data_IF_267066023135
#
_entry.id   IF_267066023135
#
_cell.length_a   1.000
_cell.length_b   1.000
_cell.length_c   1.000
_cell.angle_alpha   90.00
_cell.angle_beta   90.00
_cell.angle_gamma   90.00
#
_symmetry.space_group_name_H-M   'P 1'
#
loop_
_entity.id
_entity.type
_entity.pdbx_description
1 polymer ?
#
# COMPACT_ATOMS: atom_id res chain seq x y z
N UNK A 1 12.19 20.03 -17.04
CA UNK A 1 10.79 19.50 -16.62
C UNK A 1 10.69 18.72 -17.66
N UNK A 2 9.98 17.73 -17.52
CA UNK A 2 9.71 16.68 -18.60
C UNK A 2 7.76 16.20 -18.49
N UNK A 3 7.53 16.59 -20.08
CA UNK A 3 6.30 16.94 -20.62
C UNK A 3 5.52 15.57 -20.97
N UNK A 4 4.80 15.63 -20.80
CA UNK A 4 3.92 14.35 -21.14
C UNK A 4 2.59 14.86 -21.91
N UNK A 5 3.05 14.74 -23.66
CA UNK A 5 1.60 15.87 -24.70
C UNK A 5 0.43 15.08 -24.19
N UNK A 6 0.41 13.53 -24.22
CA UNK A 6 -0.77 12.57 -23.94
C UNK A 6 -1.51 12.25 -22.27
N UNK A 7 -1.02 12.78 -21.10
CA UNK A 7 -1.38 13.40 -20.04
C UNK A 7 -2.07 14.87 -19.55
N UNK A 8 -2.85 15.47 -20.67
CA UNK A 8 -3.04 16.88 -20.54
C UNK A 8 -2.16 17.74 -20.29
N UNK A 9 -1.02 17.45 -20.83
CA UNK A 9 0.51 17.97 -21.06
C UNK A 9 1.03 18.19 -19.34
N UNK A 10 0.51 17.34 -18.51
CA UNK A 10 0.95 17.17 -16.93
C UNK A 10 2.76 17.30 -17.41
N UNK A 11 3.43 17.92 -15.89
CA UNK A 11 5.27 17.94 -16.26
C UNK A 11 5.58 17.36 -14.97
N UNK A 12 6.61 16.61 -15.15
CA UNK A 12 7.17 16.46 -14.25
C UNK A 12 8.49 17.28 -13.82
N UNK A 13 9.17 16.81 -12.62
CA UNK A 13 10.81 17.26 -12.62
C UNK A 13 11.55 15.74 -13.10
N UNK A 14 12.57 17.25 -13.76
CA UNK A 14 13.85 16.42 -14.76
C UNK A 14 14.28 15.28 -13.63
N UNK A 15 14.36 15.84 -12.25
CA UNK A 15 15.57 14.70 -11.25
C UNK A 15 14.33 13.37 -10.95
N UNK A 16 13.34 13.69 -10.85
CA UNK A 16 12.36 12.65 -10.70
C UNK A 16 12.07 11.71 -12.08
N UNK A 17 12.44 12.08 -13.21
CA UNK A 17 11.91 11.39 -13.84
C UNK A 17 13.89 10.54 -14.54
N UNK A 18 14.95 11.09 -13.99
CA UNK A 18 16.51 10.76 -14.20
C UNK A 18 15.75 9.44 -13.02
N UNK A 19 15.48 9.45 -12.09
CA UNK A 19 15.73 8.73 -10.56
C UNK A 19 14.81 7.55 -10.73
N UNK A 20 13.84 7.56 -11.77
CA UNK A 20 12.90 6.63 -11.95
C UNK A 20 13.48 5.83 -13.13
N UNK A 21 14.00 6.31 -14.32
CA UNK A 21 15.05 6.03 -15.12
C UNK A 21 16.57 4.76 -14.30
N UNK A 22 16.94 5.44 -13.28
CA UNK A 22 18.22 5.00 -12.81
C UNK A 22 17.45 3.68 -12.25
N UNK A 23 16.44 3.86 -11.40
CA UNK A 23 16.41 3.04 -10.83
C UNK A 23 15.64 1.49 -11.41
N UNK A 24 14.81 1.84 -12.73
CA UNK A 24 13.71 0.72 -13.37
C UNK A 24 15.26 0.25 -14.14
N UNK A 25 16.31 0.60 -14.63
CA UNK A 25 17.90 0.43 -15.67
C UNK A 25 18.10 -0.54 -14.41
N UNK A 26 19.05 -0.18 -12.72
CA UNK A 26 18.86 -1.00 -11.70
C UNK A 26 18.38 -2.44 -11.37
N UNK A 27 17.09 -2.13 -11.81
CA UNK A 27 16.48 -3.14 -11.21
C UNK A 27 16.23 -4.46 -12.00
N UNK A 28 16.37 -3.70 -13.61
CA UNK A 28 15.53 -5.11 -14.71
C UNK A 28 16.97 -4.88 -15.30
N UNK A 29 17.78 -4.14 -15.46
CA UNK A 29 19.19 -4.43 -16.78
C UNK A 29 19.56 -5.72 -16.14
N UNK A 30 20.91 -5.45 -17.20
CA UNK A 30 21.83 -6.41 -17.01
C UNK A 30 22.25 -6.11 -15.66
N UNK A 31 23.18 -7.06 -14.96
CA UNK A 31 24.25 -7.16 -13.88
C UNK A 31 25.05 -6.21 -14.26
N UNK A 32 25.34 -5.00 -13.27
CA UNK A 32 26.56 -3.71 -13.50
C UNK A 32 26.26 -2.90 -14.81
N UNK A 33 24.61 -2.63 -15.28
CA UNK A 33 25.09 -1.76 -16.46
C UNK A 33 24.82 -0.34 -15.73
N UNK A 34 25.60 0.56 -16.55
CA UNK A 34 25.95 1.58 -15.76
C UNK A 34 24.41 2.80 -16.32
N UNK A 35 23.26 3.06 -15.54
CA UNK A 35 22.31 3.70 -15.92
C UNK A 35 22.25 5.05 -16.65
N UNK A 36 23.63 5.50 -16.74
CA UNK A 36 23.66 6.91 -17.49
C UNK A 36 23.95 6.40 -19.10
N UNK A 37 24.57 5.25 -19.29
CA UNK A 37 25.04 5.02 -20.87
C UNK A 37 23.88 3.96 -21.18
N UNK A 38 23.01 3.94 -20.78
CA UNK A 38 21.80 2.60 -20.91
C UNK A 38 21.19 3.33 -22.12
N UNK A 39 20.65 2.35 -22.69
CA UNK A 39 20.00 2.16 -24.06
C UNK A 39 18.84 1.74 -23.68
N UNK A 40 17.47 2.09 -23.88
CA UNK A 40 16.30 1.11 -23.45
C UNK A 40 15.28 1.41 -24.80
N UNK A 41 14.52 0.15 -24.68
CA UNK A 41 13.20 0.08 -25.83
C UNK A 41 12.02 1.28 -25.57
N UNK A 42 11.93 1.92 -26.30
CA UNK A 42 11.27 2.93 -26.33
C UNK A 42 9.14 2.61 -26.22
N UNK A 43 8.64 1.32 -27.08
CA UNK A 43 7.58 0.47 -26.68
C UNK A 43 6.38 1.15 -26.31
N UNK A 44 6.20 2.07 -27.10
CA UNK A 44 4.59 3.09 -26.75
C UNK A 44 3.62 1.67 -27.43
N UNK A 45 2.85 1.95 -26.64
CA UNK A 45 1.43 0.72 -27.14
C UNK A 45 -0.07 1.34 -26.16
N UNK A 46 -0.57 1.63 -27.01
CA UNK A 46 -2.43 1.83 -26.92
C UNK A 46 -2.70 0.39 -26.18
N UNK A 47 -2.22 -0.14 -25.08
CA UNK A 47 -2.78 -1.07 -24.39
C UNK A 47 -3.01 -0.29 -22.70
N UNK A 48 -3.67 -1.04 -21.62
CA UNK A 48 -4.07 -1.31 -20.69
C UNK A 48 -2.57 -1.49 -20.01
N UNK A 49 -1.84 -0.70 -19.08
CA UNK A 49 -0.55 -0.78 -18.14
C UNK A 49 -0.55 -2.28 -17.77
N UNK A 50 -2.05 -3.16 -17.24
CA UNK A 50 -1.30 -4.47 -17.06
C UNK A 50 -1.12 -5.45 -18.16
N UNK A 51 -1.96 -5.28 -19.22
CA UNK A 51 -1.35 -5.77 -20.83
C UNK A 51 -0.38 -5.26 -21.09
N UNK A 52 0.17 -3.96 -20.59
CA UNK A 52 1.75 -4.03 -21.30
C UNK A 52 3.13 -4.48 -20.80
N UNK A 53 2.70 -4.56 -19.27
CA UNK A 53 3.53 -5.49 -18.60
C UNK A 53 4.01 -6.80 -18.95
N UNK A 54 2.91 -7.66 -19.70
CA UNK A 54 2.91 -8.50 -20.49
C UNK A 54 3.53 -8.69 -21.43
N UNK A 55 3.22 -7.53 -22.13
CA UNK A 55 3.45 -7.69 -23.81
C UNK A 55 5.17 -6.89 -23.87
N UNK A 56 5.53 -6.34 -23.13
CA UNK A 56 7.03 -5.01 -23.07
C UNK A 56 8.20 -5.91 -21.86
N UNK A 57 9.28 -5.71 -22.53
CA UNK A 57 10.13 -5.65 -20.91
C UNK A 57 10.06 -4.65 -20.29
N UNK A 58 10.18 -5.19 -19.24
CA UNK A 58 10.26 -4.38 -17.52
C UNK A 58 10.84 -2.78 -17.98
N UNK A 59 11.91 -3.08 -18.93
CA UNK A 59 13.40 -2.33 -18.70
C UNK A 59 12.60 -1.72 -20.28
N UNK A 60 11.67 -0.83 -20.39
CA UNK A 60 11.47 0.48 -21.58
C UNK A 60 10.44 1.47 -21.21
N UNK A 61 10.98 2.71 -21.79
CA UNK A 61 10.46 4.12 -21.68
C UNK A 61 9.52 3.91 -21.24
N UNK A 62 8.11 3.35 -22.02
CA UNK A 62 6.88 3.13 -22.04
C UNK A 62 5.83 3.31 -20.22
N UNK A 63 6.99 1.72 -19.71
CA UNK A 63 7.36 1.43 -18.18
C UNK A 63 7.38 2.84 -17.29
N UNK A 64 8.36 3.32 -17.40
CA UNK A 64 9.10 4.57 -17.23
C UNK A 64 7.86 5.51 -16.98
N UNK A 65 7.74 5.82 -18.21
CA UNK A 65 6.72 6.86 -18.42
C UNK A 65 5.40 6.72 -17.24
N UNK A 66 4.92 5.57 -17.56
CA UNK A 66 3.82 5.22 -16.96
C UNK A 66 3.37 5.47 -15.17
N UNK A 67 4.53 4.92 -14.79
CA UNK A 67 4.69 4.54 -13.42
C UNK A 67 5.04 5.90 -12.62
N UNK A 68 4.88 7.51 -13.57
CA UNK A 68 5.60 8.15 -12.98
C UNK A 68 3.78 8.99 -13.29
N UNK A 69 2.95 8.37 -13.49
CA UNK A 69 1.73 9.54 -14.00
C UNK A 69 0.59 8.90 -13.43
N UNK A 70 -0.35 10.21 -13.28
CA UNK A 70 -1.68 9.63 -12.28
C UNK A 70 -2.27 8.46 -12.92
N UNK A 71 -2.97 7.50 -11.47
CA UNK A 71 -3.70 6.58 -12.19
C UNK A 71 -4.78 6.69 -13.26
N UNK A 72 -5.32 7.97 -13.34
CA UNK A 72 -6.67 8.60 -14.47
C UNK A 72 -5.65 8.40 -15.68
N UNK A 73 -4.16 8.10 -16.06
CA UNK A 73 -3.76 8.40 -17.30
C UNK A 73 -2.51 7.23 -17.44
N UNK A 74 -2.54 6.19 -16.61
CA UNK A 74 -1.61 4.81 -16.44
C UNK A 74 -2.45 4.01 -17.74
N UNK A 75 -3.38 3.72 -17.95
CA UNK A 75 -3.32 3.29 -19.44
C UNK A 75 -3.16 4.08 -20.47
N UNK A 76 -2.76 5.49 -20.91
CA UNK A 76 -2.67 6.03 -21.83
C UNK A 76 -1.08 5.97 -22.48
N UNK A 77 -1.20 5.82 -23.15
CA UNK A 77 0.33 5.68 -24.22
C UNK A 77 0.80 6.50 -24.33
N UNK A 78 2.44 6.53 -23.47
CA UNK A 78 3.27 8.26 -23.43
C UNK A 78 4.41 8.14 -24.43
N UNK A 79 4.90 7.25 -24.53
CA UNK A 79 6.55 6.80 -24.77
C UNK A 79 6.29 7.74 -26.81
N UNK A 80 5.12 8.58 -26.90
CA UNK A 80 4.92 8.51 -28.81
C UNK A 80 6.68 9.52 -29.19
N UNK A 81 6.19 9.81 -30.33
CA UNK A 81 7.24 10.94 -30.80
C UNK A 81 7.11 12.33 -30.32
N UNK A 82 5.74 12.52 -30.07
CA UNK A 82 5.49 13.86 -29.75
C UNK A 82 6.20 14.19 -27.84
N UNK A 83 6.35 12.97 -26.96
CA UNK A 83 7.04 13.29 -25.87
C UNK A 83 8.52 12.90 -26.24
N UNK A 84 9.10 12.21 -27.20
CA UNK A 84 10.57 12.45 -27.08
C UNK A 84 10.67 14.07 -27.66
N UNK A 85 9.86 14.88 -28.42
CA UNK A 85 10.42 15.76 -29.11
C UNK A 85 10.29 17.24 -27.91
N UNK A 86 9.57 16.50 -26.81
CA UNK A 86 9.10 17.57 -25.89
C UNK A 86 10.25 17.77 -24.79
N UNK A 87 11.19 16.38 -24.56
CA UNK A 87 12.01 15.89 -23.74
C UNK A 87 13.28 15.78 -24.48
N UNK A 88 13.68 16.72 -25.74
CA UNK A 88 14.77 16.18 -26.03
C UNK A 88 15.81 16.95 -25.49
N UNK A 89 15.94 17.65 -24.40
CA UNK A 89 17.13 17.75 -23.64
C UNK A 89 17.29 16.69 -22.41
N UNK A 90 16.53 15.66 -22.52
CA UNK A 90 17.22 14.39 -21.63
C UNK A 90 17.08 13.25 -22.02
N UNK A 91 16.54 13.11 -23.58
CA UNK A 91 16.28 11.81 -24.17
C UNK A 91 16.63 12.02 -25.85
N UNK A 92 17.35 10.75 -26.45
CA UNK A 92 18.33 10.88 -27.82
C UNK A 92 17.27 9.69 -28.27
N UNK A 93 16.66 9.65 -29.59
CA UNK A 93 16.65 8.29 -30.09
C UNK A 93 18.00 7.44 -30.62
N UNK A 94 17.73 6.10 -30.63
CA UNK A 94 18.37 5.42 -30.76
C UNK A 94 18.12 4.12 -31.69
N UNK A 95 18.66 3.21 -32.15
CA UNK A 95 17.95 1.72 -31.78
C UNK A 95 18.89 1.04 -30.82
N UNK A 96 17.97 -0.30 -30.64
CA UNK A 96 18.26 -1.13 -29.45
C UNK A 96 17.60 -2.39 -29.60
N UNK A 97 18.16 -3.55 -29.12
CA UNK A 97 17.94 -4.93 -29.02
C UNK A 97 16.70 -4.90 -28.15
N UNK A 98 15.44 -5.49 -28.55
CA UNK A 98 14.30 -5.63 -27.73
C UNK A 98 14.71 -6.74 -26.86
N UNK A 99 14.73 -6.87 -25.21
CA UNK A 99 15.82 -7.87 -24.20
C UNK A 99 14.50 -9.17 -24.45
N UNK A 100 13.59 -9.13 -24.92
CA UNK A 100 12.05 -9.80 -25.25
C UNK A 100 12.43 -10.71 -26.08
N UNK A 101 12.55 -10.13 -27.17
CA UNK A 101 12.31 -10.47 -28.58
C UNK A 101 13.84 -10.87 -29.00
N UNK A 102 14.73 -10.27 -28.77
CA UNK A 102 15.89 -10.11 -29.34
C UNK A 102 16.28 -9.08 -31.19
N UNK A 103 15.21 -8.70 -31.82
CA UNK A 103 15.16 -8.33 -32.66
C UNK A 103 15.31 -6.26 -31.98
N UNK A 104 16.02 -5.95 -33.58
CA UNK A 104 16.12 -4.40 -33.18
C UNK A 104 14.99 -3.86 -33.29
N UNK A 105 14.80 -2.68 -32.34
CA UNK A 105 13.76 -1.56 -32.12
C UNK A 105 13.95 -0.26 -32.11
N UNK A 106 13.03 0.63 -32.01
CA UNK A 106 13.35 2.16 -31.53
C UNK A 106 13.17 2.18 -29.61
N UNK A 107 14.55 2.58 -29.72
CA UNK A 107 14.71 3.39 -28.20
C UNK A 107 15.16 4.33 -28.12
N UNK A 108 15.29 4.91 -26.81
CA UNK A 108 15.85 6.10 -26.28
C UNK A 108 17.05 5.90 -25.55
N UNK A 109 18.36 6.95 -25.39
CA UNK A 109 19.12 6.81 -24.03
C UNK A 109 19.04 8.59 -23.56
N UNK A 110 20.00 8.69 -22.91
CA UNK A 110 20.20 9.66 -22.13
C UNK A 110 20.96 10.87 -22.64
N UNK A 111 20.73 11.91 -23.15
CA UNK A 111 21.68 13.25 -23.50
C UNK A 111 23.12 13.47 -22.76
N UNK A 112 23.98 13.87 -23.16
CA UNK A 112 25.05 14.05 -22.12
C UNK A 112 24.54 15.22 -20.90
N UNK A 113 23.33 16.23 -21.21
CA UNK A 113 23.02 16.85 -20.04
C UNK A 113 22.65 15.80 -19.01
N UNK A 114 21.49 15.26 -19.32
CA UNK A 114 21.22 14.12 -18.52
C UNK A 114 22.15 13.12 -18.11
N UNK A 115 22.91 12.28 -18.48
CA UNK A 115 24.06 11.75 -18.38
C UNK A 115 25.15 12.60 -16.45
N UNK A 116 24.74 13.45 -16.98
CA UNK A 116 25.52 14.29 -15.66
C UNK A 116 24.42 14.27 -14.55
N UNK A 117 23.31 15.12 -15.00
CA UNK A 117 22.52 14.78 -13.65
C UNK A 117 22.10 13.77 -13.02
N UNK A 118 21.97 12.53 -13.92
CA UNK A 118 21.46 11.19 -13.23
C UNK A 118 22.59 11.07 -12.18
N UNK A 119 24.04 11.30 -12.00
CA UNK A 119 25.41 11.19 -11.20
C UNK A 119 24.63 11.46 -9.99
N UNK A 120 24.07 12.77 -10.28
CA UNK A 120 24.13 13.66 -8.56
C UNK A 120 22.54 13.47 -8.37
N UNK A 121 21.94 12.46 -8.71
CA UNK A 121 20.15 12.44 -8.22
C UNK A 121 20.19 13.03 -6.82
N UNK A 122 19.65 13.88 -6.03
CA UNK A 122 18.64 14.07 -4.60
C UNK A 122 18.13 12.64 -4.32
N UNK A 123 19.19 12.30 -3.52
CA UNK A 123 17.76 10.86 -2.46
C UNK A 123 16.76 11.23 -2.61
N UNK A 124 15.97 11.74 -1.95
CA UNK A 124 14.64 12.31 -1.84
C UNK A 124 13.98 11.80 -3.42
N UNK A 125 14.38 12.17 -4.69
CA UNK A 125 14.07 11.58 -5.90
C UNK A 125 13.92 9.87 -6.08
N UNK A 126 14.94 9.94 -5.90
CA UNK A 126 15.37 8.48 -5.71
C UNK A 126 14.32 7.80 -4.84
N UNK A 127 14.26 7.99 -3.90
CA UNK A 127 13.30 7.23 -3.01
C UNK A 127 11.89 7.41 -3.81
N UNK A 128 11.58 8.59 -3.74
CA UNK A 128 10.25 9.06 -4.95
C UNK A 128 10.15 7.69 -6.15
N UNK A 129 10.90 7.48 -6.55
CA UNK A 129 11.03 6.52 -7.71
C UNK A 129 10.51 5.22 -7.02
N UNK A 130 11.92 4.43 -6.00
CA UNK A 130 11.67 3.37 -5.33
C UNK A 130 9.88 3.26 -4.63
N UNK A 131 9.28 4.43 -4.20
CA UNK A 131 8.29 4.42 -3.62
C UNK A 131 7.06 4.07 -4.79
N UNK A 132 7.04 4.87 -5.94
CA UNK A 132 6.12 4.01 -7.07
C UNK A 132 6.31 2.42 -7.73
N UNK A 133 7.28 2.43 -7.60
CA UNK A 133 7.45 0.66 -8.34
C UNK A 133 7.23 -0.52 -7.31
N UNK A 134 7.30 0.12 -5.98
CA UNK A 134 6.64 -0.92 -4.90
C UNK A 134 5.07 -0.79 -5.41
N UNK A 135 4.31 -0.31 -5.29
CA UNK A 135 2.95 0.43 -5.18
C UNK A 135 2.78 -0.11 -6.53
N UNK A 136 3.19 -0.74 -7.44
CA UNK A 136 2.91 -1.38 -8.50
C UNK A 136 3.21 -2.91 -8.31
N UNK A 137 3.72 -3.85 -7.51
CA UNK A 137 4.06 -4.84 -7.37
C UNK A 137 2.65 -5.60 -6.39
N UNK A 138 1.79 -4.62 -5.88
CA UNK A 138 0.58 -4.83 -5.82
C UNK A 138 -0.67 -4.69 -6.67
N UNK A 139 -0.78 -3.75 -7.42
CA UNK A 139 -1.73 -3.48 -8.30
C UNK A 139 -1.21 -4.64 -9.76
N UNK A 140 -0.64 -5.20 -9.78
CA UNK A 140 -0.41 -5.97 -11.03
C UNK A 140 -0.71 -7.45 -11.00
N UNK A 141 -1.76 -7.48 -9.76
CA UNK A 141 -2.57 -8.94 -9.44
C UNK A 141 -3.92 -8.83 -9.59
N UNK A 142 -4.20 -7.56 -10.10
CA UNK A 142 -5.98 -7.90 -10.46
C UNK A 142 -6.21 -7.91 -12.04
N UNK A 143 -6.09 -9.15 -12.23
CA UNK A 143 -6.97 -9.93 -13.79
C UNK A 143 -8.42 -9.86 -13.42
N UNK A 144 -9.37 -9.29 -13.48
CA UNK A 144 -10.55 -9.34 -13.65
C UNK A 144 -11.04 -8.44 -14.90
N UNK A 145 -11.61 -8.71 -15.80
CA UNK A 145 -12.49 -7.57 -16.76
C UNK A 145 -13.42 -7.11 -16.35
N UNK A 146 -13.57 -5.58 -16.14
CA UNK A 146 -14.72 -5.16 -15.56
C UNK A 146 -15.52 -4.22 -16.99
N UNK A 147 -16.08 -4.21 -17.80
CA UNK A 147 -16.57 -3.29 -18.83
C UNK A 147 -16.75 -1.99 -18.45
N UNK A 148 -16.38 -1.04 -19.31
CA UNK A 148 -16.33 0.35 -19.16
C UNK A 148 -17.66 1.36 -18.67
N UNK A 149 -18.06 1.92 -17.41
CA UNK A 149 -19.58 2.31 -16.82
C UNK A 149 -18.77 4.14 -17.39
N UNK A 150 -19.50 4.94 -17.97
CA UNK A 150 -19.94 6.24 -18.53
C UNK A 150 -19.07 7.04 -17.94
N UNK A 151 -17.92 7.47 -17.66
CA UNK A 151 -17.20 9.09 -17.08
C UNK A 151 -18.25 9.66 -17.49
N UNK A 152 -18.84 10.39 -16.64
CA UNK A 152 -19.11 11.92 -16.78
C UNK A 152 -18.05 13.08 -16.09
N UNK A 153 -18.22 13.73 -17.22
CA UNK A 153 -16.81 14.94 -17.03
C UNK A 153 -16.76 14.99 -15.26
N UNK A 154 -15.36 15.25 -14.81
CA UNK A 154 -14.33 15.65 -13.63
C UNK A 154 -14.07 16.94 -14.06
N UNK A 155 -13.83 18.24 -13.03
CA UNK A 155 -12.47 18.98 -13.37
C UNK A 155 -11.20 18.66 -12.74
N UNK A 156 -10.32 18.67 -13.20
CA UNK A 156 -8.80 18.54 -12.71
C UNK A 156 -8.39 18.96 -11.80
N UNK A 157 -8.12 18.61 -10.40
CA UNK A 157 -7.54 19.25 -9.27
C UNK A 157 -6.28 19.29 -9.85
N UNK A 158 -5.21 20.69 -9.92
CA UNK A 158 -3.75 20.89 -10.52
C UNK A 158 -2.82 19.58 -9.98
N UNK A 159 -2.07 19.43 -9.96
CA UNK A 159 -0.45 18.50 -9.87
C UNK A 159 -0.31 18.34 -8.37
N UNK A 160 -0.67 17.21 -7.93
CA UNK A 160 -0.51 16.48 -6.96
C UNK A 160 -0.21 15.20 -6.91
N UNK A 161 1.19 14.69 -6.44
CA UNK A 161 1.58 12.77 -6.50
C UNK A 161 1.28 12.63 -5.20
N UNK A 162 0.89 11.67 -4.90
CA UNK A 162 0.91 10.63 -3.50
C UNK A 162 1.63 10.59 -2.61
N UNK A 163 3.04 10.89 -3.22
CA UNK A 163 4.43 11.10 -2.57
C UNK A 163 4.54 12.36 -1.81
N UNK A 164 3.69 13.52 -1.80
CA UNK A 164 3.79 14.86 -1.19
C UNK A 164 2.88 14.42 -0.08
N UNK A 165 1.99 13.39 -0.14
CA UNK A 165 1.20 13.03 1.27
C UNK A 165 2.03 12.01 2.14
N UNK A 166 3.09 11.23 1.30
CA UNK A 166 3.93 10.37 1.44
C UNK A 166 4.99 11.33 3.07
N UNK A 167 5.51 11.99 2.21
CA UNK A 167 6.46 13.29 2.62
C UNK A 167 6.07 14.01 3.82
N UNK A 168 4.88 14.20 3.61
CA UNK A 168 3.84 15.39 5.28
C UNK A 168 3.79 13.72 6.15
N UNK A 169 3.41 12.67 5.90
CA UNK A 169 3.68 11.69 7.09
C UNK A 169 4.55 11.41 7.86
N UNK A 170 5.36 11.29 6.93
CA UNK A 170 6.91 10.72 7.33
C UNK A 170 7.64 12.15 8.04
N UNK A 171 7.40 13.35 7.82
CA UNK A 171 7.50 14.26 8.37
C UNK A 171 7.16 14.31 10.22
N UNK A 172 5.69 14.38 9.83
CA UNK A 172 4.82 14.13 11.14
C UNK A 172 5.58 13.42 11.75
N UNK A 173 5.39 11.91 11.74
CA UNK A 173 6.14 11.13 12.26
C UNK A 173 7.47 11.12 12.97
N UNK A 174 8.19 11.58 11.93
CA UNK A 174 9.64 11.77 12.67
C UNK A 174 9.56 13.20 13.62
N UNK A 175 8.78 13.83 13.84
CA UNK A 175 8.77 15.08 14.97
C UNK A 175 7.56 15.16 16.04
N UNK A 176 6.79 13.93 15.69
CA UNK A 176 6.16 13.60 16.59
C UNK A 176 6.57 12.79 17.94
N UNK A 177 6.40 13.25 19.22
CA UNK A 177 6.68 12.70 20.48
C UNK A 177 5.28 11.96 20.77
N UNK A 178 5.39 10.42 20.81
CA UNK A 178 3.95 9.58 21.61
C UNK A 178 4.66 8.39 22.96
N UNK A 179 3.79 8.87 23.79
CA UNK A 179 4.33 8.42 24.87
C UNK A 179 4.74 6.54 24.79
N UNK A 180 5.21 5.55 25.72
CA UNK A 180 5.48 4.37 25.80
C UNK A 180 4.74 3.65 24.89
N UNK A 181 4.45 2.93 24.51
CA UNK A 181 3.09 2.00 23.82
C UNK A 181 3.21 0.62 24.91
N UNK A 182 2.18 0.77 25.49
CA UNK A 182 1.40 -0.08 26.55
C UNK A 182 0.26 -0.71 25.80
N UNK A 183 0.21 -2.27 25.53
CA UNK A 183 -0.69 -3.12 25.25
C UNK A 183 -0.80 -3.89 26.14
N UNK A 184 -2.29 -3.99 27.08
CA UNK A 184 -2.38 -4.88 28.20
C UNK A 184 -3.67 -5.47 27.51
N UNK A 185 -2.75 -6.85 27.69
CA UNK A 185 -3.82 -8.22 26.95
C UNK A 185 -4.15 -9.31 28.01
N UNK A 186 -5.06 -10.24 28.02
CA UNK A 186 -5.56 -11.08 28.41
C UNK A 186 -6.08 -12.17 27.59
N UNK A 187 -5.28 -13.48 27.49
CA UNK A 187 -6.30 -14.46 26.45
C UNK A 187 -7.03 -15.47 27.55
N UNK A 188 -8.10 -15.82 27.42
CA UNK A 188 -8.72 -17.13 28.16
C UNK A 188 -8.53 -18.07 27.02
N UNK A 189 -8.23 -18.52 26.51
CA UNK A 189 -8.61 -19.52 25.30
C UNK A 189 -7.85 -20.79 25.98
N UNK A 190 -8.16 -21.66 25.87
CA UNK A 190 -8.24 -23.12 25.96
C UNK A 190 -6.61 -24.15 25.31
N UNK A 191 -6.07 -23.08 24.37
CA UNK A 191 -5.22 -23.67 23.15
C UNK A 191 -4.28 -24.49 24.25
N UNK A 192 -3.58 -25.64 23.79
CA UNK A 192 -2.71 -26.36 24.83
C UNK A 192 -1.07 -25.48 23.98
N UNK A 193 -0.88 -25.67 22.87
CA UNK A 193 0.16 -24.97 22.28
C UNK A 193 0.59 -23.20 22.77
N UNK A 194 -0.73 -22.79 23.73
CA UNK A 194 -0.19 -21.56 24.62
C UNK A 194 0.45 -21.41 25.52
N UNK A 195 2.15 -20.95 25.59
CA UNK A 195 2.44 -21.01 26.52
C UNK A 195 1.87 -20.09 27.83
N UNK A 196 1.87 -20.14 28.74
CA UNK A 196 1.37 -20.00 30.34
C UNK A 196 1.58 -19.06 30.64
N UNK A 197 2.56 -18.75 30.69
CA UNK A 197 3.10 -17.31 31.27
C UNK A 197 2.75 -15.93 29.86
N UNK A 198 2.51 -16.61 28.52
CA UNK A 198 2.45 -15.49 27.85
C UNK A 198 0.90 -15.20 27.41
N UNK A 199 0.00 -15.32 28.45
CA UNK A 199 -1.41 -15.74 28.61
C UNK A 199 -1.93 -14.42 29.18
N UNK A 200 -1.07 -13.52 29.39
CA UNK A 200 -1.43 -11.71 29.91
C UNK A 200 -0.21 -11.21 30.18
N UNK A 201 0.14 -9.60 29.30
CA UNK A 201 1.17 -8.76 29.32
C UNK A 201 0.49 -7.30 29.16
N UNK A 202 1.64 -6.62 29.55
CA UNK A 202 1.63 -5.62 29.17
C UNK A 202 2.61 -4.45 28.61
N UNK A 203 3.78 -5.80 28.06
CA UNK A 203 4.66 -5.28 27.60
C UNK A 203 4.74 -5.75 25.86
N UNK A 204 4.82 -4.72 24.85
CA UNK A 204 4.98 -4.70 23.28
C UNK A 204 5.61 -6.21 22.91
N UNK A 205 6.70 -6.59 23.68
CA UNK A 205 7.80 -7.47 23.32
C UNK A 205 6.34 -9.10 23.35
N UNK A 206 6.27 -9.03 24.78
CA UNK A 206 5.53 -10.12 25.17
C UNK A 206 4.21 -10.03 24.17
N UNK A 207 3.49 -8.81 23.84
CA UNK A 207 2.25 -8.62 22.16
C UNK A 207 2.51 -9.27 21.05
N UNK A 208 3.51 -8.75 20.69
CA UNK A 208 4.34 -8.96 19.50
C UNK A 208 4.57 -10.66 19.53
N UNK A 209 5.50 -11.45 20.47
CA UNK A 209 5.99 -12.61 20.25
C UNK A 209 4.48 -13.81 20.27
N UNK A 210 3.68 -13.39 20.88
CA UNK A 210 2.45 -13.76 21.12
C UNK A 210 1.45 -14.43 19.59
N UNK A 211 1.77 -13.20 18.96
CA UNK A 211 1.37 -13.04 17.67
C UNK A 211 2.15 -13.65 17.14
N UNK A 212 3.01 -13.37 16.89
CA UNK A 212 4.05 -14.40 15.85
C UNK A 212 4.11 -16.08 16.41
N UNK A 213 3.28 -16.33 17.56
CA UNK A 213 3.41 -18.31 17.75
C UNK A 213 2.26 -18.38 17.00
N UNK A 214 0.88 -17.38 17.30
CA UNK A 214 -0.29 -17.55 16.63
C UNK A 214 -0.50 -17.44 15.32
N UNK A 215 0.46 -17.00 14.53
CA UNK A 215 0.40 -16.69 13.17
C UNK A 215 1.23 -17.80 12.48
N UNK A 216 2.63 -18.82 13.33
CA UNK A 216 3.14 -19.80 12.85
C UNK A 216 1.98 -20.87 12.81
N UNK A 217 1.09 -21.13 13.91
CA UNK A 217 0.12 -21.80 14.25
C UNK A 217 -0.62 -21.87 13.16
N UNK A 218 -1.33 -20.53 12.73
CA UNK A 218 -2.37 -20.47 11.80
C UNK A 218 -2.07 -20.93 10.53
N UNK A 219 -0.73 -20.56 10.33
CA UNK A 219 0.11 -21.85 8.63
C UNK A 219 -0.17 -23.00 9.25
N UNK A 220 0.42 -22.91 10.00
CA UNK A 220 0.25 -24.87 10.57
C UNK A 220 -1.43 -25.37 10.05
N UNK A 221 -2.05 -24.59 10.67
CA UNK A 221 -3.28 -25.36 10.55
C UNK A 221 -4.26 -24.78 9.03
N UNK A 222 -3.39 -24.18 8.54
CA UNK A 222 -3.99 -23.96 6.78
C UNK A 222 -2.94 -25.12 6.02
N UNK A 223 -1.76 -25.19 6.34
CA UNK A 223 -1.56 -26.51 5.23
C UNK A 223 -1.62 -27.53 6.25
N UNK A 224 -1.80 -28.32 7.17
CA UNK A 224 -2.49 -29.35 7.39
C UNK A 224 -3.85 -29.50 7.21
N UNK A 225 -4.73 -28.80 6.99
CA UNK A 225 -6.15 -28.27 7.13
C UNK A 225 -6.51 -28.95 8.43
N UNK A 226 -6.20 -28.13 9.84
CA UNK A 226 -6.47 -28.54 10.71
C UNK A 226 -7.61 -27.32 10.97
N UNK A 227 -9.10 -27.78 11.22
CA UNK A 227 -9.95 -26.84 11.88
C UNK A 227 -10.39 -26.33 13.01
N UNK A 228 -9.71 -27.66 13.93
CA UNK A 228 -9.36 -27.21 15.50
C UNK A 228 -8.41 -26.52 15.73
N UNK A 229 -6.98 -26.42 15.10
CA UNK A 229 -6.10 -25.31 15.33
C UNK A 229 -5.96 -24.07 15.31
N UNK A 230 -7.49 -23.93 13.41
CA UNK A 230 -7.62 -22.91 13.28
C UNK A 230 -8.49 -21.68 14.14
N UNK A 231 -9.58 -22.56 14.84
CA UNK A 231 -10.62 -22.13 15.72
C UNK A 231 -9.66 -21.35 17.22
N UNK A 232 -8.63 -22.44 17.57
CA UNK A 232 -7.84 -22.36 18.51
C UNK A 232 -6.54 -20.64 18.47
N UNK A 233 -6.56 -20.52 16.90
CA UNK A 233 -5.10 -19.61 16.82
C UNK A 233 -6.31 -18.34 16.48
N UNK A 234 -7.76 -18.39 16.00
CA UNK A 234 -8.25 -17.30 15.82
C UNK A 234 -8.62 -16.32 17.30
N UNK A 235 -9.40 -17.82 17.77
CA UNK A 235 -9.74 -17.34 19.52
C UNK A 235 -8.49 -16.80 20.25
N UNK A 236 -7.22 -17.01 20.40
CA UNK A 236 -5.94 -16.78 21.17
C UNK A 236 -6.05 -15.13 20.29
N UNK A 237 -5.88 -14.77 19.25
CA UNK A 237 -5.69 -13.47 18.03
C UNK A 237 -6.69 -13.06 18.44
N UNK A 238 -8.31 -12.94 18.38
CA UNK A 238 -9.03 -12.18 18.98
C UNK A 238 -9.03 -11.86 20.03
N UNK A 239 -8.99 -12.70 21.39
CA UNK A 239 -8.77 -12.84 22.89
C UNK A 239 -7.81 -11.76 23.40
N UNK A 240 -6.39 -11.84 22.30
CA UNK A 240 -5.32 -11.08 23.01
C UNK A 240 -6.15 -9.74 22.30
N UNK A 241 -6.28 -9.56 21.08
CA UNK A 241 -7.42 -8.24 20.42
C UNK A 241 -8.50 -7.69 21.41
N UNK A 242 -8.77 -7.94 23.04
CA UNK A 242 -9.88 -8.04 23.59
C UNK A 242 -11.17 -7.80 22.32
N UNK A 243 -10.94 -8.39 22.07
CA UNK A 243 -12.37 -8.59 20.67
C UNK A 243 -13.11 -9.83 20.71
N UNK A 244 -13.12 -10.93 21.52
CA UNK A 244 -13.67 -12.80 21.55
C UNK A 244 -14.57 -12.31 22.64
N UNK A 245 -15.73 -11.08 22.95
CA UNK A 245 -16.12 -11.54 24.10
C UNK A 245 -17.83 -11.28 23.63
N UNK A 246 -18.67 -11.75 24.38
CA UNK A 246 -20.55 -11.81 24.01
C UNK A 246 -20.40 -10.36 24.28
N UNK A 247 -20.70 -9.39 25.05
CA UNK A 247 -20.93 -8.25 25.16
C UNK A 247 -20.41 -7.24 24.78
N UNK A 248 -21.02 -5.68 24.72
CA UNK A 248 -20.79 -4.77 24.59
C UNK A 248 -20.47 -4.34 22.89
N UNK A 249 -20.18 -3.35 22.44
CA UNK A 249 -20.04 -2.43 21.19
C UNK A 249 -18.99 -3.57 20.60
N UNK A 250 -18.54 -4.47 20.99
CA UNK A 250 -18.02 -5.78 19.80
C UNK A 250 -18.63 -7.33 19.66
N UNK A 251 -19.73 -7.23 20.20
CA UNK A 251 -20.50 -8.23 20.33
C UNK A 251 -20.50 -9.00 18.73
N UNK A 252 -20.70 -10.09 19.04
CA UNK A 252 -20.92 -11.23 17.54
C UNK A 252 -19.56 -11.61 16.90
N UNK A 253 -18.39 -11.82 17.43
CA UNK A 253 -17.67 -11.83 16.74
C UNK A 253 -16.89 -13.48 17.43
N UNK A 254 -16.93 -13.50 18.56
CA UNK A 254 -17.03 -14.86 18.83
C UNK A 254 -18.65 -15.68 18.86
N UNK A 255 -19.57 -14.89 18.54
CA UNK A 255 -21.04 -16.06 17.58
C UNK A 255 -20.40 -16.63 16.50
N UNK A 256 -19.93 -15.76 15.55
CA UNK A 256 -19.68 -15.61 14.26
C UNK A 256 -18.48 -16.65 14.21
N UNK A 257 -17.32 -16.80 15.14
CA UNK A 257 -16.06 -17.95 14.96
C UNK A 257 -16.85 -18.90 15.23
N UNK A 258 -17.33 -19.17 16.43
CA UNK A 258 -18.26 -20.48 16.99
C UNK A 258 -19.24 -20.94 15.84
N UNK A 259 -19.92 -20.27 14.99
CA UNK A 259 -20.75 -21.03 14.23
C UNK A 259 -20.15 -21.25 13.09
N UNK A 260 -19.06 -20.71 12.67
CA UNK A 260 -18.22 -21.18 11.46
C UNK A 260 -17.50 -22.57 11.65
N UNK A 261 -16.98 -22.50 12.65
CA UNK A 261 -15.94 -23.55 13.64
C UNK A 261 -17.42 -24.86 13.58
N UNK A 262 -18.51 -24.95 14.52
CA UNK A 262 -19.51 -26.16 14.31
C UNK A 262 -19.96 -26.53 12.97
N UNK A 263 -19.83 -25.68 12.06
CA UNK A 263 -20.41 -25.95 10.81
C UNK A 263 -18.98 -26.22 9.74
N UNK A 264 -17.77 -26.60 10.27
CA UNK A 264 -16.52 -26.83 9.42
C UNK A 264 -16.42 -25.99 8.38
N UNK A 265 -16.85 -24.76 8.76
CA UNK A 265 -16.52 -24.00 7.40
C UNK A 265 -15.55 -22.81 7.63
N UNK A 266 -15.07 -22.66 9.08
CA UNK A 266 -13.60 -21.23 9.70
C UNK A 266 -12.64 -21.68 8.85
N UNK A 267 -12.22 -22.69 8.65
CA UNK A 267 -10.55 -22.24 7.80
C UNK A 267 -10.93 -22.32 6.36
N UNK A 268 -11.85 -22.91 5.86
CA UNK A 268 -11.98 -22.50 4.57
C UNK A 268 -12.48 -21.34 3.93
N UNK A 269 -13.30 -20.42 5.07
CA UNK A 269 -13.81 -19.06 4.82
C UNK A 269 -12.19 -17.84 5.22
N UNK A 270 -11.52 -18.32 6.36
CA UNK A 270 -10.45 -17.97 6.11
C UNK A 270 -8.90 -18.18 5.02
N UNK A 271 -9.27 -19.16 4.49
CA UNK A 271 -7.97 -19.56 3.15
C UNK A 271 -9.04 -18.59 2.27
N UNK A 272 -9.95 -18.34 2.35
CA UNK A 272 -10.81 -18.28 0.99
C UNK A 272 -10.62 -16.57 0.93
N UNK A 273 -10.84 -15.74 2.23
CA UNK A 273 -10.90 -14.50 2.20
C UNK A 273 -9.44 -13.81 2.20
N UNK A 274 -8.48 -15.07 2.66
CA UNK A 274 -7.23 -14.57 2.86
C UNK A 274 -6.31 -14.29 1.61
N UNK A 275 -7.03 -15.65 0.28
CA UNK A 275 -6.84 -15.33 -1.31
C UNK A 275 -7.55 -14.04 -2.05
N UNK A 276 -8.28 -13.45 -1.00
CA UNK A 276 -9.09 -12.07 -1.90
C UNK A 276 -8.72 -11.30 -1.33
N UNK A 277 -8.22 -10.77 -0.02
CA UNK A 277 -7.23 -10.30 0.46
C UNK A 277 -6.42 -10.27 -0.38
N UNK A 278 -5.18 -10.65 -0.61
CA UNK A 278 -3.35 -11.27 -1.48
C UNK A 278 -3.62 -10.87 -2.15
N UNK A 279 -5.15 -10.40 -3.46
CA UNK A 279 -5.70 -10.55 -4.81
C UNK A 279 -5.98 -9.18 -5.14
N UNK A 280 -6.65 -8.42 -3.54
CA UNK A 280 -7.02 -6.75 -3.48
C UNK A 280 -8.28 -7.71 -3.88
N UNK A 281 -9.04 -7.99 -4.31
CA UNK A 281 -10.43 -8.95 -4.46
C UNK A 281 -11.13 -8.26 -3.28
N UNK A 282 -11.56 -7.02 -2.23
CA UNK A 282 -12.21 -6.62 -1.47
C UNK A 282 -13.84 -6.91 -1.68
N UNK A 283 -14.17 -7.40 -2.73
CA UNK A 283 -15.60 -7.43 -2.92
C UNK A 283 -16.53 -8.94 -2.56
N UNK A 284 -15.31 -9.35 -2.79
CA UNK A 284 -15.53 -10.87 -1.96
C UNK A 284 -14.98 -11.24 -0.70
N UNK A 285 -14.44 -10.06 0.50
CA UNK A 285 -14.19 -10.49 1.28
C UNK A 285 -15.54 -10.30 2.41
N UNK A 286 -15.42 -11.05 2.87
CA UNK A 286 -17.03 -11.18 3.88
C UNK A 286 -16.83 -11.27 5.63
N UNK A 287 -15.60 -11.71 5.73
CA UNK A 287 -14.57 -11.59 7.26
C UNK A 287 -13.85 -10.38 7.71
N UNK A 288 -14.84 -9.35 8.06
CA UNK A 288 -13.80 -7.68 7.93
C UNK A 288 -14.55 -7.06 9.04
N UNK A 289 -13.98 -7.04 9.99
CA UNK A 289 -14.20 -5.54 10.99
C UNK A 289 -13.28 -5.66 11.79
N UNK A 290 -13.15 -5.10 12.72
CA UNK A 290 -11.74 -4.39 13.84
C UNK A 290 -11.36 -5.78 14.86
N UNK A 291 -12.04 -7.17 14.71
CA UNK A 291 -11.64 -8.15 15.15
C UNK A 291 -10.87 -8.91 13.86
N UNK A 292 -11.44 -8.99 12.98
CA UNK A 292 -10.64 -9.68 11.52
C UNK A 292 -9.89 -9.10 10.98
N UNK A 293 -9.43 -7.79 11.24
CA UNK A 293 -8.11 -7.42 11.01
C UNK A 293 -7.19 -7.91 11.69
N UNK A 294 -7.16 -8.43 12.62
CA UNK A 294 -6.05 -9.13 13.42
C UNK A 294 -5.95 -9.86 13.29
N UNK A 295 -6.87 -10.89 12.68
CA UNK A 295 -6.56 -12.07 12.05
C UNK A 295 -5.86 -11.82 10.61
N UNK A 296 -6.10 -11.44 9.91
CA UNK A 296 -5.23 -10.85 9.03
C UNK A 296 -4.01 -10.27 8.89
N UNK A 297 -3.46 -9.46 9.84
CA UNK A 297 -2.84 -8.56 10.50
C UNK A 297 -1.67 -9.45 10.98
N UNK A 298 -1.99 -10.82 11.65
CA UNK A 298 -1.45 -12.04 11.86
C UNK A 298 -0.93 -13.07 11.16
N UNK A 299 -1.95 -13.09 10.32
CA UNK A 299 -1.34 -13.78 9.13
C UNK A 299 -0.10 -13.32 7.67
N UNK A 300 -0.45 -12.19 7.95
CA UNK A 300 0.54 -11.05 6.59
C UNK A 300 0.70 -9.99 7.53
N UNK A 301 2.05 -9.80 8.25
CA UNK A 301 2.29 -8.92 9.24
C UNK A 301 3.34 -8.17 8.55
N UNK A 302 3.42 -7.93 7.41
CA UNK A 302 4.48 -7.13 6.76
C UNK A 302 3.65 -6.66 6.01
N UNK A 303 2.41 -7.15 5.47
CA UNK A 303 1.80 -6.40 4.30
C UNK A 303 0.31 -5.65 5.14
N UNK A 304 -0.34 -6.64 6.79
CA UNK A 304 -1.95 -5.82 6.54
C UNK A 304 -1.42 -5.06 8.01
N UNK A 305 -2.05 -4.33 8.39
CA UNK A 305 -1.81 -3.41 9.73
C UNK A 305 -3.22 -3.75 10.21
N UNK A 306 -3.33 -4.05 11.55
CA UNK A 306 -4.15 -3.95 12.06
C UNK A 306 -5.29 -2.99 12.42
N UNK A 307 -6.46 -2.38 11.03
CA UNK A 307 -7.43 -1.26 11.15
C UNK A 307 -7.93 -1.33 11.88
N UNK A 308 -8.13 -0.74 13.17
CA UNK A 308 -8.87 -0.76 13.73
C UNK A 308 -9.13 0.71 14.52
N UNK A 309 -9.89 1.04 15.56
CA UNK A 309 -10.48 2.46 15.48
C UNK A 309 -9.98 3.93 15.94
N UNK A 310 -8.44 3.33 16.86
CA UNK A 310 -7.48 4.29 16.91
C UNK A 310 -6.84 4.64 15.86
N UNK A 311 -6.18 3.21 15.09
CA UNK A 311 -5.25 3.48 13.78
C UNK A 311 -6.41 4.50 12.58
N UNK A 312 -7.16 3.90 12.34
CA UNK A 312 -8.23 4.50 11.73
C UNK A 312 -8.20 6.40 12.38
N UNK A 313 -8.41 6.78 13.17
CA UNK A 313 -8.64 7.65 13.81
C UNK A 313 -7.41 8.67 13.41
N UNK A 314 -6.13 7.84 14.22
CA UNK A 314 -4.94 8.74 13.73
C UNK A 314 -4.35 8.98 12.30
N UNK A 315 -4.90 8.19 11.39
CA UNK A 315 -4.49 8.06 10.06
C UNK A 315 -5.58 9.22 9.53
N UNK A 316 -6.73 9.48 10.04
CA UNK A 316 -7.89 10.19 9.63
C UNK A 316 -7.78 11.66 9.84
N UNK A 317 -6.86 11.98 11.45
CA UNK A 317 -6.35 13.21 11.60
C UNK A 317 -5.14 13.79 10.84
N UNK A 318 -4.24 12.68 10.20
CA UNK A 318 -3.05 12.87 9.57
C UNK A 318 -3.43 13.34 8.10
N UNK A 319 -4.62 12.59 7.63
CA UNK A 319 -4.78 12.83 6.56
C UNK A 319 -5.95 14.05 6.01
N UNK A 320 -6.78 13.89 7.46
CA UNK A 320 -7.03 15.42 7.42
C UNK A 320 -6.07 16.83 7.74
N UNK A 321 -5.42 16.76 8.26
CA UNK A 321 -4.26 17.86 8.28
C UNK A 321 -4.15 18.53 6.80
N UNK A 322 -3.40 17.03 5.92
CA UNK A 322 -2.86 17.72 4.99
C UNK A 322 -4.05 18.00 3.87
N UNK A 323 -4.97 17.45 4.13
CA UNK A 323 -6.37 17.72 3.26
C UNK A 323 -6.44 19.62 3.47
N UNK A 324 -6.80 19.76 4.91
CA UNK A 324 -6.59 21.21 4.88
C UNK A 324 -5.75 22.11 4.69
N UNK A 325 -4.54 21.60 4.28
CA UNK A 325 -3.38 22.50 4.23
C UNK A 325 -2.86 22.42 2.77
N UNK A 326 -2.74 21.22 1.90
CA UNK A 326 -2.37 21.12 0.76
C UNK A 326 -3.78 20.85 -0.55
N UNK A 327 -4.72 20.32 -0.38
CA UNK A 327 -5.73 20.19 -0.89
C UNK A 327 -7.79 19.88 -0.53
N UNK A 328 -8.16 21.35 -0.03
CA UNK A 328 -8.81 21.67 1.08
C UNK A 328 -10.18 20.98 0.53
N UNK A 329 -10.69 21.00 -0.96
CA UNK A 329 -11.58 20.94 -1.54
C UNK A 329 -12.78 19.94 -1.31
N UNK A 330 -13.86 20.15 -1.22
CA UNK A 330 -14.65 19.19 -0.60
C UNK A 330 -15.70 18.58 -1.61
N UNK A 331 -16.30 17.70 -1.66
CA UNK A 331 -17.50 16.93 -2.52
C UNK A 331 -18.62 18.07 -2.00
N UNK A 332 -20.05 17.66 -2.32
CA UNK A 332 -21.22 18.48 -1.87
C UNK A 332 -21.85 17.56 -0.79
N UNK A 333 -21.12 16.67 -0.01
CA UNK A 333 -21.04 16.13 1.33
C UNK A 333 -20.01 16.26 2.04
N UNK A 334 -19.28 17.62 2.36
CA UNK A 334 -18.97 18.20 2.94
C UNK A 334 -17.20 16.59 2.97
N UNK A 335 -16.90 15.78 1.87
CA UNK A 335 -15.93 14.66 2.13
C UNK A 335 -14.53 15.44 1.57
N UNK A 336 -13.70 15.42 1.87
CA UNK A 336 -12.12 15.53 1.01
C UNK A 336 -12.16 14.62 -0.34
N UNK A 337 -12.04 15.63 -1.38
CA UNK A 337 -11.79 15.26 -2.29
C UNK A 337 -11.22 14.28 -2.99
N UNK A 338 -9.79 14.48 -2.30
CA UNK A 338 -8.30 14.05 -1.82
C UNK A 338 -8.95 12.46 -1.41
N UNK A 339 -9.33 12.01 -0.23
CA UNK A 339 -9.63 11.07 0.31
C UNK A 339 -10.44 10.51 -0.45
N UNK A 340 -11.23 10.69 -1.37
CA UNK A 340 -12.54 10.27 -1.93
C UNK A 340 -11.79 9.43 -3.24
N UNK A 341 -10.67 10.16 -3.72
CA UNK A 341 -9.73 10.20 -4.90
C UNK A 341 -9.16 8.80 -4.63
N UNK A 342 -8.27 8.56 -3.21
CA UNK A 342 -7.76 7.67 -2.88
C UNK A 342 -8.66 6.29 -2.52
N UNK A 343 -10.36 6.21 -2.16
CA UNK A 343 -10.74 5.42 -1.82
C UNK A 343 -10.75 5.51 -0.42
N UNK A 344 -10.26 5.98 0.38
CA UNK A 344 -10.37 6.32 1.95
C UNK A 344 -11.35 5.76 2.71
N UNK A 345 -11.71 5.51 2.94
CA UNK A 345 -12.82 5.39 4.50
C UNK A 345 -12.75 5.39 5.37
N UNK A 346 -12.98 5.90 6.93
CA UNK A 346 -12.55 6.04 8.43
C UNK A 346 -13.54 4.74 8.73
N UNK A 347 -13.58 4.65 10.05
CA UNK A 347 -14.91 3.43 10.96
C UNK A 347 -14.53 4.84 11.89
N UNK A 348 -16.11 4.91 11.99
CA UNK A 348 -16.88 5.68 12.57
C UNK A 348 -17.35 5.45 13.72
N UNK A 349 -16.46 5.60 15.20
CA UNK A 349 -17.24 5.30 16.47
C UNK A 349 -17.44 6.46 17.13
N UNK A 350 -18.07 6.46 18.49
CA UNK A 350 -18.87 7.86 18.89
C UNK A 350 -17.77 8.63 19.62
N UNK A 351 -16.74 8.61 19.95
CA UNK A 351 -15.17 9.36 20.24
C UNK A 351 -14.22 9.66 19.09
N UNK A 352 -14.21 8.55 18.47
CA UNK A 352 -12.95 8.40 17.23
C UNK A 352 -13.71 8.72 15.65
N UNK A 353 -14.15 9.65 15.48
CA UNK A 353 -14.98 10.29 14.09
C UNK A 353 -13.78 11.50 13.48
N UNK A 354 -13.30 11.47 12.45
CA UNK A 354 -13.03 12.89 12.04
C UNK A 354 -13.83 13.41 11.23
N UNK A 355 -14.48 14.70 10.87
CA UNK A 355 -15.21 15.52 9.94
C UNK A 355 -14.06 15.33 8.43
N UNK A 356 -15.16 15.31 7.89
CA UNK A 356 -14.92 15.21 6.01
C UNK A 356 -14.27 14.06 5.57
N UNK A 357 -14.68 12.77 5.98
CA UNK A 357 -14.62 11.29 5.43
C UNK A 357 -15.59 10.88 5.23
N UNK A 358 -15.67 9.81 4.23
CA UNK A 358 -16.74 8.38 4.35
C UNK A 358 -16.62 7.72 5.18
N UNK A 359 -17.76 7.22 6.07
CA UNK A 359 -17.12 5.85 6.36
C UNK A 359 -17.33 4.33 5.77
N UNK A 360 -17.00 3.82 6.64
CA UNK A 360 -17.05 2.03 5.92
C UNK A 360 -18.20 1.14 6.16
N UNK A 361 -18.74 2.16 7.19
CA UNK A 361 -20.61 1.79 7.25
C UNK A 361 -20.35 0.40 7.15
N UNK A 362 -19.31 -0.57 8.16
CA UNK A 362 -19.77 -1.95 8.59
C UNK A 362 -20.00 -2.82 7.35
N UNK A 363 -19.37 -2.31 6.01
CA UNK A 363 -19.34 -2.89 5.30
C UNK A 363 -17.69 -3.38 4.67
N UNK A 364 -17.58 -4.87 4.81
CA UNK A 364 -16.38 -5.59 4.74
C UNK A 364 -15.56 -5.68 3.60
N UNK A 365 -16.00 -5.01 2.71
CA UNK A 365 -15.29 -4.62 1.35
C UNK A 365 -14.90 -3.16 1.80
N UNK A 366 -15.55 -2.25 1.97
CA UNK A 366 -14.97 -0.91 2.48
C UNK A 366 -14.19 -1.08 3.55
N UNK A 367 -14.39 -1.57 4.31
CA UNK A 367 -12.93 -2.22 5.43
C UNK A 367 -11.79 -2.36 4.96
N UNK A 368 -12.37 -3.60 3.87
CA UNK A 368 -11.07 -4.27 3.48
C UNK A 368 -10.19 -3.17 2.54
N UNK A 369 -11.13 -2.48 1.62
CA UNK A 369 -10.03 -1.33 0.76
C UNK A 369 -9.28 0.03 2.09
N UNK A 370 -9.84 0.54 2.50
CA UNK A 370 -9.48 0.81 3.68
C UNK A 370 -7.94 0.37 4.36
N UNK A 371 -8.43 -0.73 5.23
CA UNK A 371 -7.18 -1.51 5.60
C UNK A 371 -5.75 -1.43 4.52
N UNK A 372 -6.12 -2.25 3.39
CA UNK A 372 -4.79 -2.24 2.19
C UNK A 372 -4.66 -0.93 2.12
N UNK A 373 -5.60 0.25 1.68
CA UNK A 373 -4.53 1.64 1.53
C UNK A 373 -4.06 2.30 2.15
N UNK A 374 -4.18 1.74 3.54
CA UNK A 374 -3.59 1.97 4.81
C UNK A 374 -2.42 2.02 5.45
N UNK A 375 -2.59 0.62 4.77
CA UNK A 375 -0.96 -0.84 4.67
C UNK A 375 -0.26 -0.04 3.59
N UNK A 376 -0.60 -0.16 2.74
CA UNK A 376 -0.05 0.73 1.33
C UNK A 376 0.96 1.98 1.55
N UNK A 377 -0.25 2.79 2.34
CA UNK A 377 0.35 4.18 2.83
C UNK A 377 1.42 4.45 3.47
N UNK A 378 1.46 3.53 4.29
CA UNK A 378 2.67 2.84 5.28
C UNK A 378 4.01 2.32 4.87
N UNK A 379 3.70 1.30 4.01
CA UNK A 379 4.67 0.62 3.88
C UNK A 379 5.21 2.04 2.78
N UNK A 380 4.65 2.47 1.73
CA UNK A 380 5.32 3.49 1.29
C UNK A 380 6.40 4.72 2.35
N UNK A 381 5.59 5.09 3.14
CA UNK A 381 6.13 5.73 4.36
C UNK A 381 7.59 5.03 4.92
N UNK A 382 7.58 3.71 5.35
CA UNK A 382 9.31 2.94 5.32
C UNK A 382 10.43 3.23 4.54
N UNK A 383 9.53 2.85 3.08
CA UNK A 383 10.35 3.07 2.34
C UNK A 383 10.98 3.83 1.95
N UNK A 384 10.16 5.54 1.77
CA UNK A 384 10.52 6.51 1.92
C UNK A 384 11.78 6.73 2.99
N UNK A 385 11.44 6.67 4.18
CA UNK A 385 11.91 7.12 5.47
C UNK A 385 13.30 6.40 5.70
N UNK A 386 13.14 5.38 5.21
CA UNK A 386 14.98 4.78 5.02
C UNK A 386 15.73 4.91 3.88
N UNK A 387 15.18 5.57 2.96
CA UNK A 387 15.76 5.85 1.62
C UNK A 387 16.81 7.47 2.28
N UNK A 388 15.87 8.01 3.12
CA UNK A 388 15.96 9.77 4.11
C UNK A 388 16.89 9.39 4.98
N UNK A 389 17.18 7.68 5.69
CA UNK A 389 17.97 8.03 6.91
C UNK A 389 17.14 8.09 7.92
N UNK A 390 16.29 7.99 7.74
CA UNK A 390 15.02 8.70 9.18
C UNK A 390 14.39 7.73 9.53
N UNK A 391 14.54 7.49 11.29
CA UNK A 391 13.58 6.76 11.82
C UNK A 391 12.35 7.01 12.40
N UNK A 392 11.63 6.45 11.01
CA UNK A 392 10.28 6.70 11.80
C UNK A 392 9.10 5.44 12.69
N UNK A 393 10.28 4.48 13.25
CA UNK A 393 9.63 3.58 13.64
C UNK A 393 9.97 3.57 15.32
N UNK A 394 9.35 3.82 16.17
CA UNK A 394 9.62 4.06 17.72
C UNK A 394 10.07 2.45 18.69
N UNK A 395 9.35 1.64 18.06
CA UNK A 395 9.40 0.05 18.32
C UNK A 395 10.09 -0.52 17.17
N UNK A 396 11.34 -1.74 18.18
CA UNK A 396 11.97 -2.40 16.95
C UNK A 396 10.71 -4.36 17.20
N UNK A 397 10.76 -4.69 15.84
CA UNK A 397 11.45 -4.03 14.64
C UNK A 397 10.68 -3.10 14.00
N UNK A 398 11.76 -2.62 13.12
CA UNK A 398 11.39 -1.16 12.04
C UNK A 398 10.56 -1.84 11.09
N UNK A 399 9.33 -2.17 11.55
CA UNK A 399 8.66 -2.77 10.22
C UNK A 399 7.14 -1.92 10.15
N UNK A 400 5.64 -2.41 9.69
CA UNK A 400 4.30 -1.82 9.00
C UNK A 400 3.80 -2.08 10.83
N UNK A 401 4.06 -2.84 11.40
CA UNK A 401 3.97 -3.88 12.96
C UNK A 401 4.38 -2.36 13.67
N UNK A 402 5.43 -1.54 13.55
CA UNK A 402 5.84 -0.55 14.16
C UNK A 402 5.33 0.35 14.09
N UNK A 403 5.26 0.92 12.54
CA UNK A 403 3.84 2.09 12.61
C UNK A 403 2.58 1.98 12.89
N UNK A 404 2.22 0.65 12.68
CA UNK A 404 0.75 0.54 13.15
C UNK A 404 0.61 1.00 14.47
N UNK A 405 1.22 0.13 15.36
CA UNK A 405 1.80 0.48 16.90
C UNK A 405 1.59 2.22 17.32
N UNK A 406 2.06 2.95 16.14
CA UNK A 406 2.38 4.19 17.04
C UNK A 406 1.40 5.05 16.55
N UNK A 407 0.95 5.09 15.15
CA UNK A 407 -0.78 5.38 14.77
C UNK A 407 -1.65 5.03 16.28
N UNK A 408 -1.68 4.08 16.55
CA UNK A 408 -2.44 3.60 17.59
C UNK A 408 -2.22 4.17 18.64
N UNK A 409 -0.68 4.19 18.78
CA UNK A 409 -0.81 5.56 20.02
C UNK A 409 -1.63 6.56 19.82
N UNK A 410 -1.05 7.36 18.82
CA UNK A 410 -1.44 8.60 18.56
C UNK A 410 -3.29 8.51 18.28
N UNK A 411 -3.74 7.58 18.12
CA UNK A 411 -5.23 7.38 18.18
C UNK A 411 -5.72 7.42 19.63
N UNK A 412 -4.61 7.69 20.77
CA UNK A 412 -5.43 7.86 22.05
C UNK A 412 -6.61 8.69 22.34
#
# INVERSE_FOLDING_TARGET
MVRFPHASNQMIDDELFLAMWKHIVELYGEAGINPAEASIPRMNQAVTYDVLLTKVPKICLEVICRLLMRNSHLNTMMATNPFLQANSHLLESTRVINPKTGNTVNGVKLTDLAKNKIKIINPDKMAHAISLTKVDAHYGKTNTIIEPVEKKNRPSCGDFSDYDFIRFIVNKLKNHSEPSYIWQYKIKSHANWLPSDLKQSNNLEAAGHILSIAGRKMHEAMTSNNELLCYECVEVIMDWGGVYYPTGPRKGNKETVEKLYTSGLLLKRIVDNYKHLQSSDVKNVNLMNAGWTKVWAVLCPDDFVIFDSRVSFAFSKLLKEYCDLSCPQKDNSGNYNFANDLGYRQIKQSHRDVAGFKAVNANAAHWASSMLLVSDILKSCLAYANVIGVDICRYSPKNLRSLEARLFVMGK
#
